data_IF_904415876246
#
_entry.id   IF_904415876246
#
_cell.length_a   1.000
_cell.length_b   1.000
_cell.length_c   1.000
_cell.angle_alpha   90.00
_cell.angle_beta   90.00
_cell.angle_gamma   90.00
#
_symmetry.space_group_name_H-M   'P 1'
#
loop_
_entity.id
_entity.type
_entity.pdbx_description
1 polymer ?
#
# COMPACT_ATOMS: atom_id res chain seq x y z
N UNK A 1 -7.83 47.64 13.31
CA UNK A 1 -8.97 47.53 12.34
C UNK A 1 -8.36 47.72 10.44
N UNK A 2 -9.28 46.33 9.96
CA UNK A 2 -10.67 46.09 9.93
C UNK A 2 -10.70 44.71 9.29
N UNK A 3 -11.59 43.95 9.50
CA UNK A 3 -11.43 42.65 9.08
C UNK A 3 -12.28 42.62 7.74
N UNK A 4 -11.73 42.10 6.54
CA UNK A 4 -12.20 41.30 5.10
C UNK A 4 -12.46 39.75 5.47
N UNK A 5 -13.77 39.64 5.26
CA UNK A 5 -15.05 38.46 5.66
C UNK A 5 -14.99 37.82 4.10
N UNK A 6 -15.64 36.50 4.28
CA UNK A 6 -15.67 35.81 2.91
C UNK A 6 -16.93 35.98 2.90
N UNK A 7 -17.11 35.64 1.73
CA UNK A 7 -18.63 35.64 0.93
C UNK A 7 -18.78 34.73 -0.25
N UNK A 8 -18.72 33.95 -0.57
CA UNK A 8 -18.57 32.85 -1.77
C UNK A 8 -18.92 31.61 -1.39
N UNK A 9 -20.34 31.33 -0.67
CA UNK A 9 -20.73 30.04 -0.41
C UNK A 9 -22.20 29.71 0.01
N UNK A 10 -23.21 30.80 -1.00
CA UNK A 10 -24.34 30.66 -0.91
C UNK A 10 -24.99 30.81 -2.75
N UNK A 11 -25.01 29.37 -3.08
CA UNK A 11 -25.37 29.75 -4.62
C UNK A 11 -25.65 28.39 -5.18
N UNK A 12 -25.27 27.00 -4.61
CA UNK A 12 -25.65 25.76 -5.41
C UNK A 12 -26.75 25.36 -4.94
N UNK A 13 -27.40 25.32 -3.76
CA UNK A 13 -28.30 24.71 -3.09
C UNK A 13 -30.09 25.58 -3.93
N UNK A 14 -29.99 26.31 -4.61
CA UNK A 14 -31.20 26.98 -5.32
C UNK A 14 -31.14 26.89 -6.10
N UNK A 15 -29.88 26.46 -7.00
CA UNK A 15 -29.80 25.75 -9.11
C UNK A 15 -30.50 24.31 -8.55
N UNK A 16 -30.29 23.47 -8.12
CA UNK A 16 -30.29 22.09 -7.72
C UNK A 16 -31.92 22.08 -7.51
N UNK A 17 -32.99 23.60 -6.85
CA UNK A 17 -34.26 23.30 -6.60
C UNK A 17 -34.70 23.46 -8.23
N UNK A 18 -34.33 24.47 -9.04
CA UNK A 18 -35.05 25.13 -10.61
C UNK A 18 -35.11 24.33 -11.51
N UNK A 19 -33.75 22.88 -11.23
CA UNK A 19 -33.51 22.05 -12.76
C UNK A 19 -35.02 20.88 -12.72
N UNK A 20 -35.78 20.69 -11.32
CA UNK A 20 -36.69 19.37 -11.72
C UNK A 20 -37.60 20.41 -11.86
N UNK A 21 -38.17 21.53 -12.22
CA UNK A 21 -39.65 21.64 -12.40
C UNK A 21 -40.05 22.10 -13.69
N UNK A 22 -40.26 20.55 -14.16
CA UNK A 22 -41.03 20.74 -15.57
C UNK A 22 -41.21 18.97 -16.31
N UNK A 23 -42.46 18.46 -16.25
CA UNK A 23 -42.85 17.38 -16.97
C UNK A 23 -42.80 15.98 -16.38
N UNK A 24 -42.89 15.57 -15.10
CA UNK A 24 -43.12 14.42 -15.13
C UNK A 24 -44.52 14.63 -13.36
N UNK A 25 -45.53 14.63 -13.72
CA UNK A 25 -46.55 14.74 -13.46
C UNK A 25 -47.16 13.44 -13.83
N UNK A 26 -46.77 12.25 -13.02
CA UNK A 26 -47.47 10.97 -12.75
C UNK A 26 -46.84 10.09 -11.32
N UNK A 27 -47.78 9.99 -10.78
CA UNK A 27 -47.61 8.98 -9.52
C UNK A 27 -46.39 7.79 -9.66
N UNK A 28 -44.94 8.34 -8.60
CA UNK A 28 -44.44 7.11 -7.94
C UNK A 28 -43.71 7.93 -7.17
N UNK A 29 -43.38 6.50 -6.22
CA UNK A 29 -42.79 6.88 -4.72
C UNK A 29 -41.90 7.57 -4.55
N UNK A 30 -42.11 8.66 -3.90
CA UNK A 30 -41.13 10.10 -3.21
C UNK A 30 -39.92 9.09 -1.94
N UNK A 31 -39.01 8.38 -2.92
CA UNK A 31 -38.27 7.99 -1.56
C UNK A 31 -37.22 8.77 -1.98
N UNK A 32 -36.61 9.64 -1.14
CA UNK A 32 -35.84 10.26 -1.13
C UNK A 32 -34.60 9.46 -1.20
N UNK A 33 -33.73 9.40 -2.41
CA UNK A 33 -32.76 8.77 -2.85
C UNK A 33 -31.74 9.04 -1.77
N UNK A 34 -30.93 8.58 -1.00
CA UNK A 34 -30.06 8.73 -0.41
C UNK A 34 -28.77 9.29 -1.12
N UNK A 35 -28.82 10.90 -1.34
CA UNK A 35 -27.87 11.05 -2.44
C UNK A 35 -26.50 10.90 -1.75
N UNK A 36 -25.70 10.71 -2.57
CA UNK A 36 -24.52 10.26 -2.51
C UNK A 36 -23.63 11.47 -2.01
N UNK A 37 -23.17 12.02 -0.60
CA UNK A 37 -22.56 13.04 -0.28
C UNK A 37 -21.36 13.62 0.00
N UNK A 38 -21.12 14.26 -0.06
CA UNK A 38 -19.85 14.46 0.30
C UNK A 38 -19.10 14.35 1.71
N UNK A 39 -19.84 13.95 2.65
CA UNK A 39 -19.80 13.36 4.15
C UNK A 39 -20.08 11.96 3.88
N UNK A 40 -20.30 10.95 3.11
CA UNK A 40 -20.52 9.61 2.82
C UNK A 40 -18.73 9.37 2.18
N UNK A 41 -18.54 9.96 1.22
CA UNK A 41 -17.13 10.00 0.52
C UNK A 41 -16.31 10.75 1.60
N UNK A 42 -16.29 11.04 2.73
CA UNK A 42 -15.22 11.27 3.76
C UNK A 42 -15.24 10.17 4.89
N UNK A 43 -16.46 9.57 4.78
CA UNK A 43 -16.48 8.36 5.70
C UNK A 43 -15.54 7.19 5.06
N UNK A 44 -16.04 6.60 3.53
CA UNK A 44 -15.35 6.10 3.00
C UNK A 44 -13.87 6.36 2.56
N UNK A 45 -13.17 6.95 2.08
CA UNK A 45 -11.91 7.62 2.58
C UNK A 45 -11.00 7.43 3.59
N UNK A 46 -11.76 7.69 4.47
CA UNK A 46 -11.23 8.01 6.06
C UNK A 46 -10.98 5.70 6.54
N UNK A 47 -12.29 5.01 6.35
CA UNK A 47 -12.40 4.18 6.30
C UNK A 47 -11.10 3.35 5.66
N UNK A 48 -11.05 3.64 4.26
CA UNK A 48 -9.98 2.89 3.66
C UNK A 48 -8.48 3.45 3.71
N UNK A 49 -8.34 4.49 4.00
CA UNK A 49 -6.92 5.15 5.01
C UNK A 49 -6.58 4.56 6.54
N UNK A 50 -7.89 4.40 7.14
CA UNK A 50 -7.25 3.16 7.92
C UNK A 50 -7.27 1.68 7.87
N UNK A 51 -7.42 1.63 6.54
CA UNK A 51 -7.46 0.07 6.44
C UNK A 51 -8.37 -0.90 7.02
N UNK A 52 -9.57 -0.53 7.42
CA UNK A 52 -10.93 -1.23 7.49
C UNK A 52 -11.29 -1.45 6.27
N UNK A 53 -10.81 -2.26 5.56
CA UNK A 53 -11.11 -2.90 4.04
C UNK A 53 -13.13 -3.53 3.82
N UNK A 54 -13.25 -4.37 5.18
CA UNK A 54 -14.39 -4.75 5.16
C UNK A 54 -15.59 -3.78 5.54
N UNK A 55 -15.72 -2.94 6.67
CA UNK A 55 -15.93 -2.09 7.19
C UNK A 55 -16.92 -1.16 5.62
N UNK A 56 -15.50 -0.83 4.87
CA UNK A 56 -15.61 0.06 3.61
C UNK A 56 -16.24 -0.37 2.65
N UNK A 57 -16.42 -1.54 2.48
CA UNK A 57 -16.98 -2.31 1.34
C UNK A 57 -18.46 -2.79 1.82
N UNK A 58 -18.42 -3.49 3.12
CA UNK A 58 -19.95 -3.24 3.65
C UNK A 58 -20.72 -1.94 3.62
N UNK A 59 -20.32 -1.30 3.90
CA UNK A 59 -20.67 -0.10 4.48
C UNK A 59 -21.38 1.24 2.33
N UNK A 60 -20.06 0.56 1.46
CA UNK A 60 -19.73 1.15 0.19
C UNK A 60 -21.34 0.36 -0.66
N UNK A 61 -21.15 -1.11 -0.34
CA UNK A 61 -22.27 -2.08 -0.75
C UNK A 61 -23.75 -1.62 -0.39
N UNK A 62 -23.70 -1.18 1.00
CA UNK A 62 -25.35 -0.94 1.74
C UNK A 62 -25.45 0.14 1.16
N UNK A 63 -24.95 1.43 1.09
CA UNK A 63 -25.12 2.86 -0.16
C UNK A 63 -25.51 2.90 -1.10
N UNK A 64 -24.63 1.67 -2.00
CA UNK A 64 -24.41 1.54 -3.57
C UNK A 64 -25.97 0.61 -3.58
N UNK A 65 -25.95 -0.05 -3.08
CA UNK A 65 -27.72 -0.93 -3.11
C UNK A 65 -28.23 -0.51 -3.01
N UNK A 66 -28.55 0.76 -4.21
CA UNK A 66 -29.58 1.54 -4.37
C UNK A 66 -31.05 0.50 -4.55
N UNK A 67 -30.76 -0.41 -3.90
CA UNK A 67 -32.07 -1.37 -4.20
C UNK A 67 -33.22 -1.03 -2.77
N UNK A 68 -33.42 -0.51 -2.40
CA UNK A 68 -34.30 0.06 -1.73
C UNK A 68 -36.04 0.28 -2.57
N UNK A 69 -35.35 -0.22 -4.42
CA UNK A 69 -36.59 -0.24 -4.60
C UNK A 69 -37.38 -1.29 -5.56
N UNK A 70 -38.74 -1.69 -5.26
CA UNK A 70 -39.25 -2.36 -5.51
C UNK A 70 -39.38 -1.97 -7.20
N UNK A 71 -39.49 -3.50 -7.94
CA UNK A 71 -39.25 -3.41 -9.46
C UNK A 71 -38.12 -4.34 -10.04
N UNK A 72 -38.80 -4.75 -11.35
CA UNK A 72 -37.91 -5.11 -11.70
C UNK A 72 -36.77 -5.37 -12.56
N UNK A 73 -35.67 -6.34 -12.49
CA UNK A 73 -33.61 -6.01 -13.26
C UNK A 73 -33.56 -4.82 -13.82
N UNK A 74 -34.51 -4.84 -15.10
CA UNK A 74 -34.26 -4.45 -16.31
C UNK A 74 -34.83 -2.78 -15.79
N UNK A 75 -35.91 -2.57 -15.22
CA UNK A 75 -36.01 -1.38 -15.19
C UNK A 75 -35.57 -0.94 -14.33
N UNK A 76 -34.61 -1.57 -13.19
CA UNK A 76 -33.57 -1.05 -12.08
C UNK A 76 -32.47 -0.29 -12.92
N UNK A 77 -31.91 -1.29 -13.86
CA UNK A 77 -30.79 -1.05 -14.92
C UNK A 77 -31.13 0.09 -15.44
N UNK A 78 -31.80 0.34 -16.29
CA UNK A 78 -32.28 1.50 -16.76
C UNK A 78 -32.20 2.87 -16.35
N UNK A 79 -32.77 3.05 -15.07
CA UNK A 79 -32.34 4.12 -14.11
C UNK A 79 -31.33 4.43 -13.16
N UNK A 80 -30.61 3.10 -13.05
CA UNK A 80 -28.99 3.01 -12.84
C UNK A 80 -28.48 3.73 -13.99
N UNK A 81 -28.58 3.33 -15.12
CA UNK A 81 -27.62 3.97 -16.06
C UNK A 81 -28.04 5.17 -16.30
N UNK A 82 -29.42 6.16 -16.70
CA UNK A 82 -29.66 7.16 -16.66
C UNK A 82 -29.31 8.14 -15.64
N UNK A 83 -28.86 7.82 -14.05
CA UNK A 83 -28.19 8.27 -13.02
C UNK A 83 -26.83 8.39 -13.24
N UNK A 84 -26.02 7.40 -13.74
CA UNK A 84 -24.62 7.17 -13.65
C UNK A 84 -24.18 8.69 -14.78
N UNK A 85 -25.41 8.53 -16.53
CA UNK A 85 -25.20 9.82 -17.38
C UNK A 85 -25.31 11.02 -16.76
N UNK A 86 -26.19 11.18 -15.80
CA UNK A 86 -26.91 12.47 -15.41
C UNK A 86 -25.79 12.91 -13.95
N UNK A 87 -24.75 11.76 -13.71
CA UNK A 87 -23.99 12.08 -12.64
C UNK A 87 -22.90 11.48 -12.91
N UNK A 88 -21.97 11.72 -13.93
CA UNK A 88 -21.28 11.02 -14.54
C UNK A 88 -19.87 10.98 -13.50
N UNK A 89 -19.57 12.60 -12.67
CA UNK A 89 -18.38 12.49 -11.32
C UNK A 89 -18.80 12.01 -9.99
N UNK A 90 -19.54 10.71 -10.08
CA UNK A 90 -19.83 9.64 -9.13
C UNK A 90 -19.63 8.42 -10.09
N UNK A 91 -19.14 8.24 -10.84
CA UNK A 91 -18.87 7.11 -11.40
C UNK A 91 -17.91 5.90 -10.56
N UNK A 92 -17.47 6.42 -9.75
CA UNK A 92 -15.89 5.97 -8.63
C UNK A 92 -17.04 5.39 -7.66
N UNK A 93 -18.05 5.36 -7.23
CA UNK A 93 -19.14 5.34 -6.60
C UNK A 93 -19.97 3.83 -6.45
N UNK A 94 -20.28 4.05 -8.28
CA UNK A 94 -21.08 3.18 -9.21
C UNK A 94 -20.30 1.78 -9.48
N UNK A 95 -19.14 1.94 -9.13
CA UNK A 95 -18.24 0.62 -9.10
C UNK A 95 -18.61 -0.38 -7.99
N UNK A 96 -19.60 -0.34 -7.02
CA UNK A 96 -19.70 -0.69 -5.96
C UNK A 96 -21.07 -1.50 -5.98
N UNK A 97 -21.65 -0.93 -6.93
CA UNK A 97 -23.16 -1.40 -7.32
C UNK A 97 -23.07 -3.18 -7.70
N UNK A 98 -24.29 -3.68 -7.51
CA UNK A 98 -24.05 -4.97 -7.54
C UNK A 98 -24.58 -5.92 -8.64
N UNK A 99 -24.88 -4.89 -9.67
CA UNK A 99 -25.11 -5.27 -10.89
C UNK A 99 -24.26 -4.98 -12.04
N UNK A 100 -23.97 -6.06 -12.68
CA UNK A 100 -22.47 -6.14 -13.57
C UNK A 100 -22.11 -4.70 -14.43
N UNK A 101 -23.72 -4.71 -15.52
CA UNK A 101 -23.67 -4.15 -16.66
C UNK A 101 -23.26 -2.63 -16.07
N UNK A 102 -24.32 -2.29 -15.17
CA UNK A 102 -23.90 -0.97 -14.65
C UNK A 102 -22.03 -0.69 -13.84
N UNK A 103 -21.63 -1.53 -13.17
CA UNK A 103 -20.15 -1.69 -12.81
C UNK A 103 -18.93 -1.65 -13.92
N UNK A 104 -19.25 -1.91 -14.84
CA UNK A 104 -18.79 -1.98 -16.56
C UNK A 104 -18.84 -0.99 -16.79
N UNK A 105 -20.30 -0.10 -17.08
CA UNK A 105 -20.41 1.35 -17.72
C UNK A 105 -19.82 2.23 -16.80
N UNK A 106 -19.91 2.31 -15.44
CA UNK A 106 -18.89 2.87 -14.66
C UNK A 106 -17.45 3.08 -14.83
N UNK A 107 -16.71 1.79 -15.66
CA UNK A 107 -15.65 1.90 -15.46
C UNK A 107 -15.17 2.50 -16.84
N UNK A 108 -15.94 2.49 -17.79
CA UNK A 108 -15.85 2.96 -19.05
C UNK A 108 -15.84 4.37 -18.90
N UNK A 109 -16.89 4.78 -18.16
CA UNK A 109 -16.83 6.70 -17.65
C UNK A 109 -15.62 7.05 -17.09
N UNK A 110 -14.76 6.18 -16.22
CA UNK A 110 -13.38 6.70 -15.46
C UNK A 110 -12.43 7.29 -16.19
N UNK A 111 -12.42 8.61 -16.59
CA UNK A 111 -11.13 8.85 -17.17
C UNK A 111 -9.90 9.53 -16.78
N UNK A 112 -10.14 9.61 -15.24
CA UNK A 112 -9.37 9.68 -13.85
C UNK A 112 -9.98 9.47 -12.93
N UNK A 113 -8.44 9.33 -11.84
CA UNK A 113 -8.91 8.79 -10.44
C UNK A 113 -8.93 9.77 -9.54
N UNK A 114 -9.92 10.23 -9.61
CA UNK A 114 -10.38 11.92 -8.51
C UNK A 114 -9.64 11.14 -6.72
N UNK A 115 -9.95 9.59 -6.50
CA UNK A 115 -9.23 10.04 -5.05
C UNK A 115 -9.24 8.18 -4.81
N UNK A 116 -8.83 7.90 -3.55
CA UNK A 116 -8.56 6.49 -3.02
C UNK A 116 -9.70 5.37 -3.53
N UNK A 117 -11.34 6.17 -3.50
CA UNK A 117 -12.29 5.56 -3.38
C UNK A 117 -12.07 4.70 -4.87
N UNK A 118 -12.35 5.78 -5.65
CA UNK A 118 -12.06 5.20 -7.45
C UNK A 118 -10.97 4.57 -7.50
N UNK A 119 -9.71 4.95 -6.88
CA UNK A 119 -8.37 3.61 -7.13
C UNK A 119 -9.00 1.91 -6.68
N UNK A 120 -9.10 2.26 -5.39
CA UNK A 120 -9.81 1.31 -4.62
C UNK A 120 -11.44 0.68 -5.59
N UNK A 121 -11.83 1.05 -5.70
CA UNK A 121 -12.90 0.46 -6.60
C UNK A 121 -12.60 0.00 -8.10
N UNK A 122 -11.44 0.20 -8.68
CA UNK A 122 -11.18 -0.03 -9.81
C UNK A 122 -10.30 -1.22 -9.41
N UNK A 123 -9.38 -1.35 -8.87
CA UNK A 123 -8.66 -2.71 -8.40
C UNK A 123 -9.22 -3.97 -7.60
N UNK A 124 -10.46 -3.61 -6.92
CA UNK A 124 -10.87 -4.36 -6.50
C UNK A 124 -12.18 -5.27 -7.49
N UNK A 125 -12.39 -3.87 -9.30
CA UNK A 125 -12.83 -4.74 -10.32
C UNK A 125 -12.25 -5.93 -11.11
N UNK A 126 -10.21 -5.87 -11.28
CA UNK A 126 -9.59 -6.51 -11.70
C UNK A 126 -9.87 -8.44 -11.18
N UNK A 127 -10.57 -8.49 -10.05
CA UNK A 127 -10.87 -9.42 -9.03
C UNK A 127 -12.52 -9.72 -9.73
N UNK A 128 -13.38 -8.93 -10.62
CA UNK A 128 -14.76 -9.59 -10.70
C UNK A 128 -14.96 -10.63 -10.95
N UNK A 129 -16.38 -11.42 -10.09
CA UNK A 129 -17.31 -12.21 -11.09
C UNK A 129 -17.32 -12.39 -12.47
N UNK A 130 -17.89 -11.27 -13.26
CA UNK A 130 -17.95 -10.71 -14.70
C UNK A 130 -16.83 -11.06 -15.04
N UNK A 131 -16.36 -11.48 -16.70
CA UNK A 131 -15.19 -11.56 -16.88
C UNK A 131 -15.87 -9.80 -17.40
N UNK A 132 -16.54 -9.36 -18.24
CA UNK A 132 -16.39 -8.21 -19.16
C UNK A 132 -16.02 -6.95 -18.20
N UNK A 133 -16.39 -7.39 -16.81
CA UNK A 133 -15.94 -5.71 -15.69
C UNK A 133 -14.71 -6.16 -15.63
N UNK A 134 -13.98 -7.12 -15.70
CA UNK A 134 -12.21 -7.51 -15.37
C UNK A 134 -11.90 -6.98 -16.63
N UNK A 135 -12.29 -6.83 -17.81
CA UNK A 135 -12.04 -6.35 -19.05
C UNK A 135 -12.02 -5.04 -18.98
N UNK A 136 -12.98 -4.48 -18.47
CA UNK A 136 -13.31 -2.95 -18.12
C UNK A 136 -12.49 -2.72 -17.81
N UNK A 137 -12.41 -2.74 -16.34
CA UNK A 137 -11.18 -2.63 -15.32
C UNK A 137 -9.81 -2.85 -15.48
N UNK A 138 -9.46 -3.94 -16.58
CA UNK A 138 -8.14 -3.88 -16.89
C UNK A 138 -8.20 -2.61 -18.06
N UNK A 139 -8.81 -2.43 -18.54
CA UNK A 139 -8.73 -1.55 -19.85
C UNK A 139 -8.54 0.00 -18.95
N UNK A 140 -9.19 0.54 -18.06
CA UNK A 140 -9.04 1.30 -17.35
C UNK A 140 -8.20 1.95 -16.40
N UNK A 141 -7.63 0.71 -15.54
CA UNK A 141 -6.44 0.04 -15.13
C UNK A 141 -5.19 0.91 -16.28
N UNK A 142 -5.23 0.51 -17.28
CA UNK A 142 -4.20 0.43 -18.24
C UNK A 142 -4.13 2.05 -18.68
N UNK A 143 -5.23 2.90 -18.48
CA UNK A 143 -5.52 4.73 -19.50
C UNK A 143 -5.14 5.51 -17.95
N UNK A 144 -5.27 4.79 -16.38
CA UNK A 144 -5.47 5.89 -15.54
C UNK A 144 -4.34 5.53 -14.68
N UNK A 145 -3.55 4.65 -14.62
CA UNK A 145 -2.59 3.80 -13.70
C UNK A 145 -1.17 5.13 -13.86
N UNK A 146 -0.91 4.86 -14.62
CA UNK A 146 0.81 6.15 -14.42
C UNK A 146 0.28 7.15 -14.65
N UNK A 147 -0.56 7.85 -14.72
CA UNK A 147 -1.28 9.43 -14.87
C UNK A 147 -2.01 9.54 -13.42
N UNK A 148 -2.28 8.60 -12.67
CA UNK A 148 -2.94 8.87 -10.89
C UNK A 148 -1.99 9.18 -10.07
N UNK A 149 -2.26 9.96 -9.55
CA UNK A 149 -0.95 10.28 -8.21
C UNK A 149 -0.49 9.40 -7.53
N UNK A 150 0.67 9.27 -7.06
CA UNK A 150 0.77 8.31 -5.88
C UNK A 150 -0.02 8.17 -4.66
N UNK A 151 -0.55 9.42 -4.09
CA UNK A 151 -1.35 9.65 -2.89
C UNK A 151 -2.83 9.11 -3.46
N UNK A 152 -2.97 9.36 -4.40
CA UNK A 152 -4.69 8.41 -4.99
C UNK A 152 -4.68 6.82 -4.40
N UNK A 153 -3.53 6.50 -5.33
CA UNK A 153 -3.27 4.45 -5.27
C UNK A 153 -2.86 4.24 -4.22
N UNK A 154 -1.63 5.02 -3.30
CA UNK A 154 -1.24 4.40 -2.03
C UNK A 154 -2.14 3.70 -0.83
N UNK A 155 -3.11 3.83 -0.53
CA UNK A 155 -4.15 3.28 0.16
C UNK A 155 -4.68 2.08 -0.20
N UNK A 156 -5.36 2.32 -1.99
CA UNK A 156 -6.03 1.10 -2.38
C UNK A 156 -4.67 -0.10 -2.25
N UNK A 157 -3.91 0.15 -3.01
CA UNK A 157 -2.43 -0.36 -3.68
C UNK A 157 -1.86 -1.00 -2.14
N UNK A 158 -1.88 -0.21 -0.98
CA UNK A 158 -1.63 -1.06 0.16
C UNK A 158 -2.65 -2.31 0.42
N UNK A 159 -3.78 -2.12 0.32
CA UNK A 159 -4.88 -3.27 0.84
C UNK A 159 -4.81 -4.37 0.15
N UNK A 160 -4.12 -4.19 -1.23
CA UNK A 160 -4.43 -5.35 -2.39
C UNK A 160 -2.94 -5.99 -1.70
N UNK A 161 -1.95 -5.46 -2.09
CA UNK A 161 -0.59 -5.90 -1.52
C UNK A 161 -0.85 -7.16 -0.47
N UNK A 162 -1.28 -6.43 0.50
CA UNK A 162 -1.35 -7.13 2.27
C UNK A 162 -2.77 -8.11 1.91
N UNK A 163 -3.51 -8.76 0.66
CA UNK A 163 -4.08 -9.76 0.99
C UNK A 163 -4.14 -10.22 -0.22
N UNK A 164 -2.96 -10.52 -0.90
CA UNK A 164 -2.86 -11.05 -2.39
C UNK A 164 -3.77 -12.77 -2.92
N UNK A 165 -4.18 -13.58 -1.52
CA UNK A 165 -4.79 -14.50 -1.51
C UNK A 165 -6.17 -14.47 -2.47
N UNK A 166 -7.03 -13.33 -2.02
CA UNK A 166 -8.06 -12.82 -2.06
C UNK A 166 -8.22 -12.69 -3.58
N UNK A 167 -7.15 -12.38 -4.24
CA UNK A 167 -7.10 -11.76 -5.75
C UNK A 167 -6.95 -12.67 -6.88
N UNK A 168 -7.46 -14.07 -6.77
CA UNK A 168 -7.17 -15.03 -7.90
C UNK A 168 -7.44 -14.82 -9.33
N UNK A 169 -8.48 -13.88 -9.68
CA UNK A 169 -9.43 -13.66 -10.66
C UNK A 169 -8.51 -12.85 -11.65
N UNK A 170 -7.44 -11.89 -11.26
CA UNK A 170 -7.19 -11.33 -12.27
C UNK A 170 -6.43 -11.83 -13.30
N UNK A 171 -6.64 -11.50 -14.35
CA UNK A 171 -5.89 -11.71 -15.89
C UNK A 171 -5.00 -11.30 -15.72
N UNK A 172 -3.84 -12.38 -16.27
CA UNK A 172 -2.29 -12.23 -15.46
C UNK A 172 -1.78 -12.37 -14.23
N UNK A 173 -2.29 -12.24 -13.45
CA UNK A 173 -2.20 -12.80 -12.52
C UNK A 173 -1.47 -11.39 -11.21
N UNK A 174 -0.87 -11.88 -10.32
CA UNK A 174 -0.38 -11.19 -9.08
C UNK A 174 1.13 -10.15 -9.42
N UNK A 175 1.51 -10.75 -10.25
CA UNK A 175 3.14 -10.51 -10.55
C UNK A 175 2.81 -9.38 -11.69
N UNK A 176 2.56 -9.10 -12.56
CA UNK A 176 2.47 -7.97 -13.55
C UNK A 176 1.88 -6.50 -12.79
N UNK A 177 1.20 -6.81 -11.52
CA UNK A 177 0.38 -5.54 -10.81
C UNK A 177 1.66 -5.06 -9.96
N UNK A 178 2.46 -6.23 -9.89
CA UNK A 178 3.38 -5.74 -8.32
C UNK A 178 4.73 -5.47 -9.42
N UNK A 179 4.52 -5.54 -10.77
CA UNK A 179 5.84 -4.73 -11.91
C UNK A 179 5.51 -3.56 -11.94
N UNK A 180 4.29 -3.22 -12.00
CA UNK A 180 3.55 -1.79 -12.15
C UNK A 180 3.70 -0.83 -10.72
N UNK A 181 3.55 -1.49 -10.21
CA UNK A 181 3.82 -0.66 -8.55
C UNK A 181 5.36 -0.33 -8.48
N UNK A 182 5.60 -1.35 -8.68
CA UNK A 182 7.93 -1.29 -8.23
C UNK A 182 8.21 -0.21 -9.30
N UNK A 183 7.35 0.26 -10.67
CA UNK A 183 7.91 0.90 -11.81
C UNK A 183 7.49 2.69 -11.45
N UNK A 184 6.19 2.59 -10.60
CA UNK A 184 5.83 4.08 -10.80
C UNK A 184 5.97 4.72 -9.56
N UNK A 185 7.12 5.84 -9.22
CA UNK A 185 7.99 6.23 -8.49
C UNK A 185 7.36 7.03 -6.97
N UNK A 186 6.08 7.77 -7.95
CA UNK A 186 5.56 8.59 -7.18
C UNK A 186 4.48 7.29 -6.18
N UNK A 187 3.91 6.24 -6.36
CA UNK A 187 2.97 5.41 -5.96
C UNK A 187 4.23 4.78 -4.54
N UNK A 188 5.86 4.74 -5.20
CA UNK A 188 6.64 3.98 -4.26
C UNK A 188 6.65 4.79 -3.11
N UNK A 189 6.72 6.23 -3.74
CA UNK A 189 7.02 7.33 -2.56
C UNK A 189 6.00 7.59 -1.54
N UNK A 190 4.54 7.68 -2.10
CA UNK A 190 4.12 7.57 -0.96
C UNK A 190 3.46 6.37 -0.48
N UNK A 191 3.82 5.10 -0.58
CA UNK A 191 3.61 3.75 0.05
C UNK A 191 4.80 3.46 0.75
N UNK A 192 5.90 4.32 0.77
CA UNK A 192 7.15 4.49 1.58
C UNK A 192 6.91 5.50 2.91
N UNK A 193 6.37 6.74 2.61
CA UNK A 193 5.35 7.51 3.89
C UNK A 193 4.55 6.91 4.19
N UNK A 194 3.45 5.99 3.84
CA UNK A 194 3.38 4.82 4.63
C UNK A 194 3.86 3.98 5.59
N UNK A 195 5.22 3.65 5.10
CA UNK A 195 5.86 2.52 5.97
C UNK A 195 6.56 3.50 7.45
N UNK A 196 6.71 4.91 7.19
CA UNK A 196 7.17 5.61 8.00
C UNK A 196 6.53 5.69 8.85
N UNK A 197 5.26 5.87 9.05
CA UNK A 197 3.69 6.32 9.72
C UNK A 197 3.66 5.27 10.64
N UNK A 198 2.23 5.35 10.85
CA UNK A 198 1.47 4.08 12.38
C UNK A 198 1.53 2.54 11.70
N UNK A 199 1.28 1.68 12.36
CA UNK A 199 1.41 0.62 12.93
C UNK A 199 0.30 -0.30 11.46
N UNK A 200 0.80 -0.65 10.37
CA UNK A 200 -0.28 -1.19 9.79
C UNK A 200 0.13 -2.93 9.70
N UNK A 201 -1.12 -3.42 9.34
CA UNK A 201 -0.94 -5.09 9.04
C UNK A 201 -0.24 -5.27 7.77
N UNK A 202 0.55 -6.22 7.55
CA UNK A 202 1.19 -5.87 6.48
C UNK A 202 2.28 -5.52 5.69
N UNK A 203 3.06 -4.38 6.64
CA UNK A 203 3.81 -3.62 6.48
C UNK A 203 5.19 -4.20 5.74
N UNK A 204 5.58 -5.22 6.38
CA UNK A 204 6.74 -6.20 5.53
C UNK A 204 6.82 -6.50 4.44
N UNK A 205 5.07 -6.60 3.95
CA UNK A 205 5.06 -7.34 2.40
C UNK A 205 5.09 -5.82 1.65
N UNK A 206 4.41 -5.19 1.69
CA UNK A 206 4.59 -3.80 1.18
C UNK A 206 5.91 -3.69 1.20
N UNK A 207 7.06 -3.47 2.40
CA UNK A 207 8.30 -3.25 2.66
C UNK A 207 9.49 -3.92 1.06
N UNK A 208 8.73 -5.28 0.90
CA UNK A 208 9.38 -6.60 0.16
C UNK A 208 9.00 -5.80 -1.08
N UNK A 209 7.30 -5.61 -1.56
CA UNK A 209 7.24 -5.08 -2.77
C UNK A 209 8.31 -3.99 -3.14
N UNK A 210 7.99 -3.20 -2.65
CA UNK A 210 8.81 -1.94 -3.01
C UNK A 210 10.32 -1.73 -3.16
N UNK A 211 10.97 -2.95 -1.78
CA UNK A 211 12.78 -3.43 -2.37
C UNK A 211 12.90 -3.95 -3.84
N UNK A 212 12.18 -3.91 -4.53
CA UNK A 212 12.26 -4.10 -5.43
C UNK A 212 12.30 -3.23 -6.77
N UNK A 213 11.88 -1.95 -6.42
CA UNK A 213 12.23 -0.56 -7.45
C UNK A 213 12.92 -0.30 -6.35
N UNK A 214 14.43 0.52 -7.78
CA UNK A 214 15.58 1.54 -7.07
C UNK A 214 15.40 2.96 -6.41
N UNK A 215 13.49 3.10 -6.79
CA UNK A 215 13.16 3.85 -5.92
C UNK A 215 13.44 4.10 -5.05
N UNK A 216 12.84 3.34 -4.06
CA UNK A 216 12.84 2.90 -2.28
C UNK A 216 13.94 3.08 -1.96
N UNK A 217 15.13 2.84 -2.48
CA UNK A 217 16.54 3.33 -1.83
C UNK A 217 16.67 4.47 -1.41
N UNK A 218 15.83 5.19 -1.69
CA UNK A 218 16.13 6.89 -1.40
C UNK A 218 15.76 6.79 0.21
N UNK A 219 14.40 5.97 0.16
CA UNK A 219 13.36 5.59 1.42
C UNK A 219 14.58 5.22 2.86
N UNK A 220 14.99 3.88 2.44
CA UNK A 220 16.07 3.17 3.17
C UNK A 220 16.52 3.70 4.68
N UNK A 221 17.32 4.93 4.79
CA UNK A 221 17.88 5.56 5.85
C UNK A 221 16.58 5.96 6.27
N UNK A 222 15.82 6.50 5.96
CA UNK A 222 14.79 7.42 7.20
C UNK A 222 14.01 5.92 7.37
N UNK A 223 13.61 4.96 6.95
CA UNK A 223 12.85 3.39 7.41
C UNK A 223 13.76 2.98 8.03
N UNK A 224 15.33 2.89 8.47
CA UNK A 224 16.01 2.51 9.56
C UNK A 224 16.02 3.42 10.48
N UNK A 225 16.06 4.68 10.83
CA UNK A 225 15.60 5.46 11.85
C UNK A 225 14.42 5.30 12.21
N UNK A 226 13.45 5.99 11.70
CA UNK A 226 12.42 6.33 11.96
C UNK A 226 10.93 5.63 12.04
N UNK A 227 11.06 4.42 11.36
CA UNK A 227 9.42 3.35 10.76
C UNK A 227 9.33 3.23 12.18
N UNK A 228 8.15 3.54 12.69
CA UNK A 228 7.38 2.66 13.59
C UNK A 228 7.23 1.37 13.88
N UNK A 229 7.78 0.37 13.21
CA UNK A 229 7.64 -0.98 13.41
C UNK A 229 9.16 -1.49 13.43
N UNK A 230 9.32 -2.13 14.47
CA UNK A 230 11.09 -2.38 14.75
C UNK A 230 11.69 -3.39 13.56
N UNK A 231 10.41 -4.33 13.40
CA UNK A 231 10.96 -5.21 12.07
C UNK A 231 11.54 -4.03 10.86
N UNK A 232 10.56 -3.13 10.48
CA UNK A 232 10.97 -2.95 8.96
C UNK A 232 12.32 -1.75 9.80
N UNK A 233 12.70 -1.14 10.45
CA UNK A 233 13.82 -0.65 10.82
C UNK A 233 15.34 -1.65 10.91
N UNK A 234 14.97 -2.72 11.63
CA UNK A 234 15.78 -3.87 11.10
C UNK A 234 16.25 -4.38 9.77
N UNK A 235 15.30 -4.58 9.00
CA UNK A 235 15.03 -5.13 8.10
C UNK A 235 15.94 -3.50 7.48
N UNK A 236 15.43 -2.78 6.80
CA UNK A 236 16.17 -1.66 5.99
C UNK A 236 17.88 -1.47 6.09
N UNK A 237 18.24 -1.37 7.95
CA UNK A 237 19.39 -1.67 8.28
C UNK A 237 20.22 -2.87 7.92
N UNK A 238 19.19 -3.71 7.79
CA UNK A 238 20.47 -4.99 7.13
C UNK A 238 20.40 -4.87 5.41
N UNK A 239 19.35 -4.08 5.05
CA UNK A 239 19.89 -3.60 3.11
C UNK A 239 20.89 -2.52 3.22
N UNK A 240 20.88 -2.07 3.70
CA UNK A 240 21.47 -0.99 4.28
C UNK A 240 23.33 -1.27 4.19
N UNK A 241 23.44 -2.06 5.50
CA UNK A 241 24.50 -2.97 5.73
C UNK A 241 24.97 -3.57 4.63
N UNK A 242 24.56 -4.93 3.71
CA UNK A 242 24.60 -5.04 2.36
C UNK A 242 24.59 -4.75 1.69
N UNK A 243 24.70 -3.22 1.23
CA UNK A 243 24.35 -2.79 0.04
C UNK A 243 23.60 -3.45 -1.15
N UNK A 244 22.62 -4.16 -0.67
CA UNK A 244 21.85 -5.13 -0.90
C UNK A 244 20.54 -5.34 -0.67
N UNK A 245 19.06 -5.71 -1.58
CA UNK A 245 18.22 -6.09 -0.83
C UNK A 245 17.45 -7.53 -1.68
N UNK A 246 17.33 -8.37 -0.51
CA UNK A 246 16.72 -9.60 -1.11
C UNK A 246 15.43 -9.78 -0.58
N UNK A 247 14.44 -10.28 -1.77
CA UNK A 247 13.09 -10.84 -1.07
C UNK A 247 12.60 -12.39 -1.68
N UNK A 248 11.76 -13.29 -1.15
CA UNK A 248 11.59 -14.33 -1.56
C UNK A 248 10.91 -14.19 -2.96
N UNK A 249 10.92 -15.39 -3.82
CA UNK A 249 10.19 -15.25 -5.05
C UNK A 249 9.10 -16.64 -5.03
N UNK A 250 7.98 -16.06 -5.50
CA UNK A 250 6.80 -17.31 -5.42
C UNK A 250 7.41 -18.61 -6.30
N UNK A 251 8.85 -19.17 -6.44
CA UNK A 251 9.27 -20.00 -6.91
C UNK A 251 9.98 -20.94 -6.16
N UNK A 252 9.94 -22.06 -5.67
CA UNK A 252 10.73 -23.18 -4.75
C UNK A 252 11.84 -23.79 -5.53
N UNK A 253 13.49 -23.67 -5.10
CA UNK A 253 14.48 -24.50 -6.20
C UNK A 253 14.41 -25.47 -5.54
N UNK A 254 15.37 -26.86 -5.81
CA UNK A 254 15.65 -28.05 -5.47
C UNK A 254 17.29 -27.58 -5.25
N UNK A 255 17.73 -27.91 -4.02
CA UNK A 255 19.06 -27.10 -3.63
C UNK A 255 19.75 -28.36 -3.27
N UNK A 256 20.92 -29.57 -3.67
CA UNK A 256 21.52 -30.41 -3.01
C UNK A 256 22.16 -29.17 -1.68
N UNK A 257 22.16 -30.35 -0.62
CA UNK A 257 23.03 -30.18 0.67
C UNK A 257 23.79 -31.30 0.74
N UNK A 258 25.06 -30.54 1.11
CA UNK A 258 26.41 -31.31 1.24
C UNK A 258 26.61 -31.90 2.37
N UNK A 259 25.07 -32.76 2.70
CA UNK A 259 25.02 -33.89 3.89
C UNK A 259 25.32 -35.05 3.95
N UNK A 260 25.36 -35.99 4.57
CA UNK A 260 25.73 -37.48 4.71
C UNK A 260 24.90 -38.05 4.02
N UNK A 261 23.47 -37.86 3.79
CA UNK A 261 22.12 -38.42 3.23
C UNK A 261 22.16 -37.96 1.65
N UNK A 262 23.03 -36.82 1.32
CA UNK A 262 22.86 -36.43 -0.07
C UNK A 262 21.42 -35.92 -0.75
N UNK A 263 20.56 -35.69 0.22
CA UNK A 263 19.02 -35.35 -0.44
C UNK A 263 18.66 -34.65 -0.66
N UNK A 264 18.34 -33.73 -2.07
CA UNK A 264 17.75 -32.71 -2.17
C UNK A 264 16.67 -31.87 -1.44
N UNK A 265 17.14 -30.57 -1.11
CA UNK A 265 15.87 -29.97 -0.05
C UNK A 265 15.09 -29.15 -1.24
N UNK A 266 14.08 -29.01 -1.00
CA UNK A 266 13.34 -27.37 -1.58
C UNK A 266 13.24 -26.26 -0.84
N UNK A 267 14.02 -25.08 -1.59
CA UNK A 267 14.38 -24.06 -0.52
C UNK A 267 13.34 -23.00 -1.37
N UNK A 268 13.42 -21.92 -0.69
CA UNK A 268 12.19 -20.62 -1.50
C UNK A 268 13.77 -19.49 -2.33
N UNK A 269 13.33 -19.83 -3.88
CA UNK A 269 14.39 -18.88 -4.26
C UNK A 269 14.27 -17.38 -3.71
N UNK A 270 14.92 -16.86 -4.09
CA UNK A 270 15.28 -14.97 -3.52
C UNK A 270 15.54 -14.65 -4.76
N UNK A 271 14.76 -13.41 -5.03
CA UNK A 271 15.38 -12.36 -5.91
C UNK A 271 16.97 -11.29 -5.01
N UNK A 272 17.33 -10.83 -5.96
CA UNK A 272 18.63 -9.53 -5.06
C UNK A 272 18.43 -8.74 -5.98
N UNK A 273 19.13 -7.23 -5.75
CA UNK A 273 19.34 -6.48 -6.39
C UNK A 273 20.30 -5.92 -5.79
N UNK A 274 21.79 -5.12 -6.19
CA UNK A 274 22.66 -4.37 -5.28
C UNK A 274 21.28 -2.66 -5.21
N UNK A 275 21.61 -1.54 -3.96
CA UNK A 275 21.42 -0.49 -4.14
C UNK A 275 21.80 0.55 -5.00
N UNK A 276 20.96 1.26 -5.80
CA UNK A 276 21.73 2.84 -6.48
C UNK A 276 22.01 3.44 -5.88
N UNK A 277 22.07 4.15 -4.27
CA UNK A 277 22.06 4.85 -3.20
C UNK A 277 23.54 4.57 -2.26
N UNK A 278 24.04 5.19 -2.74
CA UNK A 278 25.30 5.21 -1.11
C UNK A 278 24.73 6.10 0.25
N UNK A 279 24.53 5.07 1.18
CA UNK A 279 23.54 6.27 2.49
C UNK A 279 24.77 6.37 3.28
N UNK A 280 24.86 6.94 4.43
CA UNK A 280 25.72 7.10 5.44
C UNK A 280 25.33 5.77 6.49
N UNK A 281 25.79 4.80 6.15
CA UNK A 281 25.66 3.22 6.93
C UNK A 281 26.54 3.64 8.36
N UNK A 282 27.46 4.23 8.83
CA UNK A 282 28.04 4.29 9.77
C UNK A 282 26.77 4.88 10.83
N UNK A 283 26.26 6.32 10.53
CA UNK A 283 25.00 6.93 11.01
C UNK A 283 24.15 5.91 11.53
N UNK A 284 23.49 5.27 10.47
CA UNK A 284 22.70 4.20 10.31
C UNK A 284 22.63 2.91 11.32
N UNK A 285 23.99 2.31 11.53
CA UNK A 285 24.45 1.69 12.31
C UNK A 285 24.33 2.32 14.07
N UNK A 286 24.73 3.37 14.15
CA UNK A 286 25.05 4.17 15.22
C UNK A 286 23.96 4.42 15.93
N UNK A 287 22.73 4.61 15.16
CA UNK A 287 21.12 4.98 15.73
C UNK A 287 20.49 3.29 15.97
N UNK A 288 21.19 2.31 15.15
CA UNK A 288 20.35 0.99 15.53
C UNK A 288 21.05 0.50 16.64
N UNK A 289 22.07 0.93 17.29
CA UNK A 289 22.88 0.49 18.25
C UNK A 289 22.20 0.59 19.41
N UNK A 290 21.43 1.85 19.14
CA UNK A 290 20.78 2.82 20.46
C UNK A 290 19.17 2.94 20.23
N UNK A 291 18.63 1.47 19.40
CA UNK A 291 17.68 1.43 19.10
C UNK A 291 16.60 0.51 20.34
N UNK A 292 15.55 1.20 20.88
CA UNK A 292 14.70 0.34 22.03
C UNK A 292 14.51 -0.85 21.47
N UNK A 293 14.28 -1.17 20.74
CA UNK A 293 14.42 -2.80 20.31
C UNK A 293 15.50 -3.40 19.92
N UNK A 294 15.57 -4.56 20.84
CA UNK A 294 16.55 -5.25 20.47
C UNK A 294 16.81 -6.29 19.30
N UNK A 295 15.80 -6.32 18.57
CA UNK A 295 15.95 -7.08 16.89
C UNK A 295 16.90 -5.68 16.01
N UNK A 296 16.30 -4.57 16.51
CA UNK A 296 16.99 -3.46 15.88
C UNK A 296 18.96 -3.61 16.48
N UNK A 297 19.11 -3.74 17.44
CA UNK A 297 20.01 -3.43 18.08
C UNK A 297 21.04 -4.69 17.48
N UNK A 298 20.61 -5.67 17.70
CA UNK A 298 21.35 -7.17 16.58
C UNK A 298 21.92 -7.17 15.46
N UNK A 299 20.59 -6.43 14.90
CA UNK A 299 20.52 -6.18 13.29
C UNK A 299 22.11 -5.16 12.93
N UNK A 300 22.07 -3.99 14.00
CA UNK A 300 23.27 -3.00 14.20
C UNK A 300 24.70 -4.10 14.48
N UNK A 301 24.39 -4.69 15.64
CA UNK A 301 25.92 -5.58 15.61
C UNK A 301 25.87 -6.48 14.63
N UNK A 302 24.99 -7.42 14.08
CA UNK A 302 25.52 -8.14 12.87
C UNK A 302 26.15 -7.29 11.72
N UNK A 303 25.54 -5.86 11.55
CA UNK A 303 26.10 -4.90 10.41
C UNK A 303 27.67 -4.50 10.97
N UNK A 304 27.91 -4.02 11.96
CA UNK A 304 29.17 -4.28 12.74
C UNK A 304 30.27 -5.25 12.46
N UNK A 305 29.63 -6.58 12.60
CA UNK A 305 30.44 -7.95 12.34
C UNK A 305 31.05 -8.17 10.64
N UNK A 306 30.23 -7.60 10.18
CA UNK A 306 29.96 -7.64 8.82
C UNK A 306 31.17 -6.82 7.90
N UNK A 307 31.09 -5.58 8.95
CA UNK A 307 32.08 -4.64 8.51
C UNK A 307 33.66 -4.78 9.09
N UNK A 308 33.44 -5.49 10.00
CA UNK A 308 34.58 -5.54 11.14
C UNK A 308 35.81 -5.44 10.83
N UNK A 309 36.39 -5.57 9.73
CA UNK A 309 37.82 -5.42 8.62
C UNK A 309 37.71 -4.21 8.25
N UNK A 310 36.60 -3.48 8.17
CA UNK A 310 36.75 -1.78 7.45
C UNK A 310 37.19 -0.84 8.49
N UNK A 311 38.39 -0.22 7.97
CA UNK A 311 38.76 0.84 8.83
C UNK A 311 37.99 2.19 9.25
N UNK A 312 36.83 2.24 8.22
CA UNK A 312 35.93 3.29 9.04
C UNK A 312 34.99 2.89 9.85
N UNK A 313 34.89 1.52 10.22
CA UNK A 313 33.71 1.38 11.66
C UNK A 313 34.50 1.11 12.78
N UNK A 314 35.81 0.95 12.53
CA UNK A 314 36.26 0.90 13.74
C UNK A 314 36.58 2.08 14.93
N UNK A 315 36.28 3.03 15.11
CA UNK A 315 36.07 3.94 16.15
C UNK A 315 34.39 3.46 16.87
N UNK A 316 33.32 3.02 16.16
CA UNK A 316 31.84 2.10 16.43
C UNK A 316 32.61 1.07 17.26
N UNK A 317 32.80 0.30 16.45
CA UNK A 317 33.27 -1.20 17.42
C UNK A 317 33.56 -1.09 18.55
N UNK A 318 35.23 0.04 18.45
CA UNK A 318 35.74 -0.06 19.61
C UNK A 318 34.91 0.32 20.89
N UNK A 319 34.22 1.93 20.41
CA UNK A 319 32.88 2.15 21.62
C UNK A 319 32.01 1.32 21.87
N UNK A 320 31.34 0.06 20.72
CA UNK A 320 30.51 -0.55 21.26
C UNK A 320 30.90 -2.15 21.96
N UNK A 321 31.99 -2.47 22.00
CA UNK A 321 32.41 -3.57 22.75
C UNK A 321 32.98 -3.35 24.18
N UNK A 322 33.40 -1.76 24.30
CA UNK A 322 34.15 -1.66 25.63
C UNK A 322 33.14 -2.28 27.35
N UNK A 323 32.22 -2.52 26.82
CA UNK A 323 31.27 -2.84 27.64
C UNK A 323 29.68 -3.73 27.59
N UNK A 324 30.50 -4.98 27.31
CA UNK A 324 29.68 -6.13 26.15
C UNK A 324 28.33 -6.22 27.62
N UNK A 325 29.11 -6.75 28.80
CA UNK A 325 28.26 -7.43 30.21
C UNK A 325 27.43 -6.24 30.51
N UNK A 326 27.75 -5.15 30.20
CA UNK A 326 26.47 -3.78 30.42
C UNK A 326 24.92 -4.17 29.50
N UNK A 327 25.04 -4.19 28.59
CA UNK A 327 23.94 -5.02 27.70
C UNK A 327 23.27 -6.08 28.58
N UNK A 328 21.79 -5.56 28.62
CA UNK A 328 21.06 -6.37 29.57
C UNK A 328 20.18 -7.86 29.23
N UNK A 329 20.67 -7.57 27.43
CA UNK A 329 19.66 -9.24 26.71
C UNK A 329 21.06 -9.48 26.49
N UNK A 330 21.00 -11.73 26.87
CA UNK A 330 21.74 -12.16 26.21
C UNK A 330 21.78 -11.81 24.84
N UNK A 331 20.99 -11.86 23.90
CA UNK A 331 21.09 -11.94 22.54
C UNK A 331 22.11 -11.46 21.91
N UNK A 332 21.84 -10.08 22.65
CA UNK A 332 22.83 -8.70 22.08
C UNK A 332 23.68 -9.01 22.73
N UNK A 333 24.35 -9.46 24.53
CA UNK A 333 25.33 -9.24 24.49
C UNK A 333 26.52 -10.27 23.97
N UNK A 334 25.68 -11.61 23.41
CA UNK A 334 26.24 -12.62 22.57
C UNK A 334 27.40 -12.17 21.92
N UNK A 335 26.17 -11.40 20.63
CA UNK A 335 26.57 -10.69 19.63
C UNK A 335 28.02 -9.88 19.76
N UNK A 336 27.81 -8.98 20.65
CA UNK A 336 28.89 -7.78 20.93
C UNK A 336 29.93 -8.71 21.48
N UNK A 337 29.98 -10.21 22.60
CA UNK A 337 31.41 -10.61 22.82
C UNK A 337 31.50 -11.56 21.54
N UNK A 338 30.86 -12.04 20.49
CA UNK A 338 31.40 -11.87 19.28
C UNK A 338 32.18 -11.49 18.72
N UNK A 339 31.31 -9.89 18.65
CA UNK A 339 32.60 -8.96 17.60
C UNK A 339 33.91 -8.90 18.50
N UNK A 340 33.75 -8.99 20.17
CA UNK A 340 35.05 -8.35 20.50
C UNK A 340 36.18 -9.42 20.27
N UNK A 341 35.57 -10.84 20.31
CA UNK A 341 36.34 -11.76 19.81
C UNK A 341 37.09 -12.11 18.41
N UNK A 342 36.28 -11.35 18.02
CA UNK A 342 36.55 -11.21 15.88
C UNK A 342 37.59 -10.03 16.17
N UNK A 343 37.81 -8.29 16.46
CA UNK A 343 38.43 -7.46 16.33
C UNK A 343 39.87 -7.97 17.05
N UNK A 344 41.00 -7.80 16.48
CA UNK A 344 42.05 -7.50 17.38
C UNK A 344 42.26 -5.99 17.42
N UNK A 345 42.11 -5.16 18.82
CA UNK A 345 42.37 -4.17 18.76
C UNK A 345 43.78 -3.69 19.16
N UNK A 346 44.52 -3.46 18.28
CA UNK A 346 46.05 -2.61 18.26
C UNK A 346 45.67 -1.56 19.08
#
# INVERSE_FOLDING_TARGET
MSRLRTSHAFGWASKLRALVGGCWQRQGPRRSFKIIDSEFRIELESLLRRGEIQRFEKLARHRCDLYGMRGNAAWQRRVARAQLKENSGFADIYLYHRDGFIREEALRSIEVLDGPIAAFGLLARLNDWVPEVRDAASATLARCFSTSSGDVLAPAVWAFLTKRHLWNRWSGGYEPFVEDVVKHCGLVDALSVMLLGVSRKGASRVFRVLSRSPAFDTHLTAIASDAHEPHLRAAALTCLSKARVIWPLAIRKKVWMDGPMGKPVWREAFGSRPLTAEPDLIAAIANGLCDRSVLVRNAAIDALILHRDNAKFRPLIAKSIKEPEAEPRPSTRMRLQYLARQVTLD
#
